data_IF_084052020980
#
_entry.id   IF_084052020980
#
_cell.length_a   1.000
_cell.length_b   1.000
_cell.length_c   1.000
_cell.angle_alpha   90.00
_cell.angle_beta   90.00
_cell.angle_gamma   90.00
#
_symmetry.space_group_name_H-M   'P 1'
#
loop_
_entity.id
_entity.type
_entity.pdbx_description
1 polymer ?
#
# COMPACT_ATOMS: atom_id res chain seq x y z
N UNK A 1 -1.15 8.98 4.97
CA UNK A 1 -0.91 8.06 4.44
C UNK A 1 -0.80 8.42 2.15
N UNK A 2 0.41 8.67 2.04
CA UNK A 2 0.63 8.72 0.97
C UNK A 2 1.00 7.41 -0.32
N UNK A 3 0.33 7.32 -1.10
CA UNK A 3 0.47 6.23 -2.24
C UNK A 3 1.35 6.90 -3.25
N UNK A 4 2.77 6.18 -4.09
CA UNK A 4 3.11 7.09 -5.33
C UNK A 4 4.06 5.79 -6.40
N UNK A 5 4.02 5.72 -7.28
CA UNK A 5 4.97 4.55 -8.03
C UNK A 5 6.10 5.14 -8.40
N UNK A 6 6.94 4.63 -8.95
CA UNK A 6 8.35 4.73 -9.45
C UNK A 6 8.95 3.71 -10.67
N UNK A 7 9.43 4.11 -11.29
CA UNK A 7 10.06 3.19 -12.36
C UNK A 7 11.31 3.83 -13.51
N UNK A 8 12.06 2.89 -13.82
CA UNK A 8 12.94 3.86 -14.86
C UNK A 8 12.46 4.65 -15.63
N UNK A 9 12.87 5.87 -15.60
CA UNK A 9 12.64 7.29 -16.18
C UNK A 9 11.27 7.74 -16.17
N UNK A 10 10.32 7.51 -14.79
CA UNK A 10 9.41 7.70 -14.35
C UNK A 10 8.53 7.74 -13.07
N UNK A 11 7.61 8.43 -12.67
CA UNK A 11 6.62 8.56 -11.70
C UNK A 11 4.98 8.74 -11.58
N UNK A 12 4.50 8.31 -10.52
CA UNK A 12 3.35 8.75 -10.64
C UNK A 12 3.55 10.39 -9.79
N UNK A 13 2.18 10.81 -9.70
CA UNK A 13 1.70 12.04 -8.89
C UNK A 13 2.10 11.03 -7.50
N UNK A 14 2.07 11.84 -6.81
CA UNK A 14 1.54 11.52 -5.28
C UNK A 14 0.04 11.51 -4.89
N UNK A 15 -0.07 10.17 -4.48
CA UNK A 15 -2.07 9.91 -4.38
C UNK A 15 -1.92 10.13 -2.98
N UNK A 16 -2.79 10.83 -2.24
CA UNK A 16 -3.42 11.01 -0.69
C UNK A 16 -4.36 10.00 -0.90
N UNK A 17 -3.99 8.75 0.14
CA UNK A 17 -4.63 8.05 0.49
C UNK A 17 -5.76 8.28 1.68
N UNK A 18 -7.00 8.24 1.01
CA UNK A 18 -7.90 8.51 2.22
C UNK A 18 -8.34 7.65 3.26
N UNK A 19 -8.34 7.84 4.43
CA UNK A 19 -8.84 6.88 5.58
C UNK A 19 -10.75 5.85 5.31
N UNK A 20 -10.59 5.00 5.43
CA UNK A 20 -12.28 4.32 4.81
C UNK A 20 -12.53 4.59 6.22
N UNK A 21 -13.74 5.49 6.26
CA UNK A 21 -14.57 5.06 7.14
C UNK A 21 -15.20 3.79 7.83
N UNK A 22 -15.76 3.22 6.60
CA UNK A 22 -16.01 1.69 6.71
C UNK A 22 -15.21 0.91 7.52
N UNK A 23 -13.81 0.72 7.91
CA UNK A 23 -12.69 0.16 8.83
C UNK A 23 -13.20 -0.67 9.99
N UNK A 24 -14.03 0.05 10.58
CA UNK A 24 -14.53 -0.08 12.00
C UNK A 24 -16.29 -0.38 11.36
N UNK A 25 -16.25 -1.97 11.14
CA UNK A 25 -17.66 -2.44 11.89
C UNK A 25 -17.30 -2.76 13.10
N UNK A 26 -18.11 -1.58 13.68
CA UNK A 26 -18.71 -1.94 15.37
C UNK A 26 -19.27 -3.04 15.24
N UNK A 27 -18.89 -4.41 16.10
CA UNK A 27 -19.49 -5.21 16.66
C UNK A 27 -20.77 -4.58 17.50
N UNK A 28 -22.19 -4.93 16.74
CA UNK A 28 -23.04 -4.25 17.74
C UNK A 28 -23.30 -4.72 19.07
N UNK A 29 -23.02 -5.96 19.46
CA UNK A 29 -22.87 -6.61 20.63
C UNK A 29 -21.88 -6.22 21.80
N UNK A 30 -20.70 -5.43 20.98
CA UNK A 30 -20.01 -5.20 22.17
C UNK A 30 -20.10 -3.41 22.83
N UNK A 31 -20.68 -4.35 24.37
CA UNK A 31 -21.25 -2.82 24.92
C UNK A 31 -20.79 -2.09 25.97
N UNK A 32 -18.55 -1.75 24.96
CA UNK A 32 -18.03 -0.98 25.53
C UNK A 32 -17.36 -0.23 24.47
N UNK A 33 -17.14 1.13 24.56
CA UNK A 33 -16.20 1.72 23.30
C UNK A 33 -15.27 1.59 23.55
N UNK A 34 -14.64 0.82 22.76
CA UNK A 34 -12.93 0.34 22.80
C UNK A 34 -11.93 1.82 22.63
N UNK A 35 -11.36 2.25 23.07
CA UNK A 35 -10.78 3.29 23.12
C UNK A 35 -9.82 3.44 21.28
N UNK A 36 -9.11 1.58 21.16
CA UNK A 36 -8.43 1.84 20.38
C UNK A 36 -9.26 1.57 18.88
N UNK A 37 -10.67 1.63 18.71
CA UNK A 37 -11.37 1.32 18.27
C UNK A 37 -11.53 3.18 17.21
N UNK A 38 -10.94 3.99 17.52
CA UNK A 38 -10.97 5.27 16.47
C UNK A 38 -9.92 5.35 15.57
N UNK A 39 -9.20 4.14 15.98
CA UNK A 39 -8.11 3.75 14.61
C UNK A 39 -8.57 3.52 13.22
N UNK A 40 -9.12 4.50 12.53
CA UNK A 40 -9.37 4.57 10.91
C UNK A 40 -8.06 3.99 10.18
N UNK A 41 -8.14 3.16 9.96
CA UNK A 41 -7.31 2.39 9.37
C UNK A 41 -7.14 2.25 7.60
N UNK A 42 -6.28 2.16 6.78
CA UNK A 42 -6.40 2.12 5.65
C UNK A 42 -7.14 0.77 5.32
N UNK A 43 -7.64 0.53 3.91
CA UNK A 43 -8.00 -0.62 3.72
C UNK A 43 -8.13 -1.23 2.34
N UNK A 44 -7.99 -2.07 1.74
CA UNK A 44 -8.19 -2.76 0.55
C UNK A 44 -8.62 -2.10 -0.65
N UNK A 45 -9.79 -1.15 0.26
CA UNK A 45 -10.65 -0.03 -0.84
C UNK A 45 -9.73 1.38 -0.93
N UNK A 46 -9.61 1.41 0.26
CA UNK A 46 -8.41 3.11 0.36
C UNK A 46 -7.40 2.65 -0.58
N UNK A 47 -7.08 1.36 -0.88
CA UNK A 47 -5.65 0.89 -1.81
C UNK A 47 -5.58 1.41 -2.71
N UNK A 48 -6.96 0.63 -3.56
CA UNK A 48 -7.29 0.42 -4.42
C UNK A 48 -7.48 1.59 -5.37
N UNK A 49 -8.19 2.16 -4.13
CA UNK A 49 -8.78 3.28 -4.95
C UNK A 49 -7.53 5.00 -5.52
N UNK A 50 -6.35 4.18 -4.21
CA UNK A 50 -5.19 4.72 -4.42
C UNK A 50 -4.57 4.72 -6.07
N UNK A 51 -4.84 2.91 -6.18
CA UNK A 51 -4.23 2.85 -7.63
C UNK A 51 -4.69 3.28 -9.01
N UNK A 52 -5.98 3.15 -8.69
CA UNK A 52 -6.90 4.14 -9.75
C UNK A 52 -6.68 5.13 -9.88
N UNK A 53 -6.21 5.99 -8.96
CA UNK A 53 -5.87 7.65 -9.05
C UNK A 53 -4.78 7.38 -9.73
N UNK A 54 -3.68 6.91 -8.95
CA UNK A 54 -2.19 7.12 -9.70
C UNK A 54 -1.77 5.98 -10.16
N UNK A 55 -1.84 4.50 -10.30
CA UNK A 55 -1.19 3.67 -11.39
C UNK A 55 -2.15 3.30 -12.82
N UNK A 56 -3.61 3.46 -12.85
CA UNK A 56 -4.15 3.15 -13.97
C UNK A 56 -3.42 4.06 -14.80
N UNK A 57 -3.38 5.62 -14.74
CA UNK A 57 -3.21 6.43 -16.25
C UNK A 57 -2.08 6.03 -16.64
N UNK A 58 -1.26 5.96 -16.02
CA UNK A 58 0.33 5.22 -16.44
C UNK A 58 0.63 3.61 -16.60
N UNK A 59 0.31 2.86 -16.58
CA UNK A 59 -0.07 1.81 -16.62
C UNK A 59 -0.42 1.10 -17.88
N UNK A 60 0.96 1.34 -18.88
CA UNK A 60 0.78 0.59 -20.10
C UNK A 60 0.51 -0.91 -20.65
N UNK A 61 0.52 -1.95 -19.25
CA UNK A 61 0.45 -3.44 -19.64
C UNK A 61 2.14 -3.73 -19.41
N UNK A 62 2.96 -3.39 -19.87
CA UNK A 62 4.23 -3.75 -20.24
C UNK A 62 5.09 -3.98 -19.07
N UNK A 63 4.73 -3.58 -18.05
CA UNK A 63 5.67 -3.43 -15.99
C UNK A 63 4.97 -4.58 -15.49
N UNK A 64 5.42 -5.04 -15.01
CA UNK A 64 4.82 -6.13 -14.18
C UNK A 64 4.84 -5.08 -12.78
N UNK A 65 3.49 -4.85 -11.87
CA UNK A 65 3.67 -4.04 -10.42
C UNK A 65 4.30 -4.80 -9.72
N UNK A 66 5.00 -4.38 -9.09
CA UNK A 66 5.42 -4.30 -7.26
C UNK A 66 4.88 -3.89 -6.29
N UNK A 67 4.18 -4.84 -5.37
CA UNK A 67 3.58 -4.05 -3.95
C UNK A 67 4.40 -4.78 -3.08
N UNK A 68 4.46 -4.24 -2.00
CA UNK A 68 4.49 -4.92 -0.38
C UNK A 68 3.60 -6.01 -0.02
N UNK A 69 3.89 -6.83 0.93
CA UNK A 69 2.63 -8.03 1.62
C UNK A 69 1.83 -7.33 2.65
N UNK A 70 1.83 -5.95 2.37
CA UNK A 70 0.59 -5.57 3.74
C UNK A 70 -0.63 -6.28 3.10
N UNK A 71 -1.24 -6.49 4.61
CA UNK A 71 -2.59 -7.19 4.38
C UNK A 71 -3.41 -6.63 3.34
N UNK A 72 -3.61 -5.54 2.88
CA UNK A 72 -4.42 -4.82 2.56
C UNK A 72 -4.21 -4.84 1.27
N UNK A 73 -3.07 -5.12 0.42
CA UNK A 73 -2.41 -5.49 -0.87
C UNK A 73 -2.96 -6.91 -1.21
N UNK A 74 -2.16 -8.00 -0.47
CA UNK A 74 -2.29 -8.94 -1.03
C UNK A 74 -3.47 -10.02 -0.32
N UNK A 75 -4.77 -9.35 0.11
CA UNK A 75 -5.72 -10.08 0.91
C UNK A 75 -7.15 -9.31 0.28
N UNK A 76 -8.32 -10.19 0.20
CA UNK A 76 -9.51 -10.37 0.25
C UNK A 76 -9.59 -9.75 -1.13
N UNK A 77 -10.05 -8.29 -1.59
CA UNK A 77 -10.66 -8.22 -3.10
C UNK A 77 -9.79 -7.44 -4.08
N UNK A 78 -7.96 -7.33 -3.47
CA UNK A 78 -7.10 -6.81 -3.98
C UNK A 78 -6.88 -7.31 -5.42
N UNK A 79 -6.26 -8.20 -5.02
CA UNK A 79 -5.53 -9.66 -5.87
C UNK A 79 -6.62 -9.32 -7.37
N UNK A 80 -7.75 -9.67 -7.16
CA UNK A 80 -8.65 -10.17 -7.84
C UNK A 80 -9.33 -8.66 -8.59
N UNK A 81 -9.11 -7.98 -8.15
CA UNK A 81 -9.12 -6.67 -8.77
C UNK A 81 -7.95 -6.16 -9.35
N UNK A 82 -7.13 -5.96 -9.38
CA UNK A 82 -5.82 -5.98 -10.13
C UNK A 82 -5.78 -7.26 -11.40
N UNK A 83 -6.60 -8.10 -11.58
CA UNK A 83 -6.49 -8.85 -12.70
C UNK A 83 -7.81 -8.07 -13.82
N UNK A 84 -8.61 -7.88 -13.00
CA UNK A 84 -9.67 -7.28 -13.69
C UNK A 84 -9.42 -5.91 -14.04
N UNK A 85 -8.17 -5.61 -14.02
CA UNK A 85 -7.57 -3.82 -14.37
C UNK A 85 -6.18 -4.88 -15.29
N UNK A 86 -5.80 -6.04 -15.35
CA UNK A 86 -5.36 -6.63 -16.39
C UNK A 86 -3.95 -5.87 -15.99
N UNK A 87 -3.66 -5.72 -14.22
CA UNK A 87 -2.73 -5.31 -13.90
C UNK A 87 -1.85 -6.88 -13.75
N UNK A 88 -0.44 -7.19 -14.29
CA UNK A 88 0.44 -8.61 -13.96
C UNK A 88 0.92 -7.75 -12.88
N UNK A 89 1.51 -8.15 -11.37
CA UNK A 89 1.74 -7.66 -10.43
C UNK A 89 2.66 -9.06 -9.75
N UNK A 90 3.79 -8.59 -9.21
CA UNK A 90 4.70 -9.53 -8.81
C UNK A 90 4.27 -10.57 -7.13
N UNK A 91 3.85 -11.94 -7.29
CA UNK A 91 3.84 -12.14 -5.98
C UNK A 91 5.25 -12.43 -5.05
N UNK A 92 4.88 -12.09 -4.20
CA UNK A 92 6.41 -12.08 -3.39
C UNK A 92 5.83 -13.40 -1.74
N UNK A 93 6.93 -14.12 -1.86
CA UNK A 93 7.14 -15.01 -0.59
C UNK A 93 6.54 -14.13 0.45
N UNK A 94 6.05 -15.04 1.72
CA UNK A 94 5.95 -14.16 2.73
C UNK A 94 6.71 -14.20 3.61
N UNK A 95 7.46 -13.60 4.62
CA UNK A 95 8.43 -13.44 5.19
C UNK A 95 9.87 -13.00 4.96
N UNK A 96 10.03 -12.74 3.54
CA UNK A 96 11.56 -12.19 3.25
C UNK A 96 11.45 -10.90 2.76
N UNK A 97 11.67 -9.79 3.84
CA UNK A 97 11.96 -8.58 3.51
C UNK A 97 13.07 -8.40 2.51
N UNK A 98 14.02 -9.47 2.74
CA UNK A 98 15.40 -8.68 2.01
C UNK A 98 15.32 -9.14 0.75
N UNK A 99 14.43 -9.89 0.02
CA UNK A 99 13.68 -9.62 -1.03
C UNK A 99 12.83 -8.95 -1.68
N UNK A 100 12.32 -7.61 -1.03
CA UNK A 100 11.20 -6.99 -0.88
C UNK A 100 12.30 -5.77 -1.26
N UNK A 101 12.47 -5.24 -3.09
CA UNK A 101 13.23 -3.82 -3.39
C UNK A 101 12.83 -2.58 -2.91
N UNK A 102 11.69 -2.49 -2.31
CA UNK A 102 10.75 -1.16 -1.79
C UNK A 102 11.57 -1.33 -0.31
N UNK A 103 11.94 -2.00 0.32
CA UNK A 103 12.14 -1.77 2.09
C UNK A 103 13.90 -1.27 1.70
N UNK A 104 14.72 -1.62 0.70
CA UNK A 104 15.83 -0.36 0.11
C UNK A 104 15.44 0.71 -0.32
N UNK A 105 14.44 0.63 -1.21
CA UNK A 105 14.16 2.00 -1.20
C UNK A 105 14.04 3.12 -0.17
N UNK A 106 12.87 2.44 0.63
CA UNK A 106 12.12 2.96 1.53
C UNK A 106 13.38 3.48 2.70
N UNK A 107 14.82 2.56 2.60
CA UNK A 107 15.67 2.63 3.96
C UNK A 107 16.90 3.87 2.90
N UNK A 108 16.50 3.95 1.78
CA UNK A 108 17.94 5.16 1.30
C UNK A 108 17.03 6.38 0.87
N UNK A 109 15.97 6.09 1.50
CA UNK A 109 14.39 7.29 1.09
C UNK A 109 14.56 7.97 2.35
N UNK A 110 14.88 7.38 3.81
CA UNK A 110 14.62 7.86 4.93
C UNK A 110 16.02 8.76 5.34
N UNK A 111 17.15 7.68 4.87
CA UNK A 111 18.47 8.37 4.75
C UNK A 111 18.71 9.99 4.33
N UNK A 112 18.13 10.30 3.49
CA UNK A 112 17.83 11.05 2.31
C UNK A 112 17.06 12.52 3.28
N UNK A 113 16.46 11.75 3.68
CA UNK A 113 15.12 13.04 4.47
C UNK A 113 15.67 13.34 5.93
N UNK A 114 16.37 12.09 6.37
CA UNK A 114 17.04 12.78 8.05
C UNK A 114 17.73 11.54 7.99
N UNK A 115 19.15 11.71 7.80
CA UNK A 115 20.48 10.88 8.15
C UNK A 115 20.48 10.48 9.70
N UNK A 116 19.64 10.71 10.64
CA UNK A 116 19.81 10.01 12.03
C UNK A 116 18.89 9.43 12.46
N UNK A 117 17.87 8.59 11.65
CA UNK A 117 16.57 8.18 11.78
C UNK A 117 17.09 6.78 11.97
N UNK A 118 18.41 6.14 11.11
CA UNK A 118 19.17 4.90 10.97
C UNK A 118 20.02 4.14 12.32
N UNK A 119 19.81 5.27 13.63
CA UNK A 119 20.65 4.78 14.92
C UNK A 119 19.14 4.55 15.67
N UNK A 120 18.81 3.77 15.76
CA UNK A 120 17.03 3.69 16.05
C UNK A 120 16.56 2.13 15.55
N UNK A 121 16.59 1.63 14.17
CA UNK A 121 16.08 0.28 13.78
C UNK A 121 16.79 -0.39 13.83
#
# INVERSE_FOLDING_TARGET
MVWAGIWKGGRTPLVIMRRDPSANRRDPSANRPDPSANRRGYTARSYRNALREGLLPVYEGTRRFQQDNARIHNFAVTPQWLQTQAIEYIDWPSHSPDLNPIEHAWRSLKQKIDPELLHFS
#
